data_IF_173896425619
#
_entry.id   IF_173896425619
#
_cell.length_a   1.000
_cell.length_b   1.000
_cell.length_c   1.000
_cell.angle_alpha   90.00
_cell.angle_beta   90.00
_cell.angle_gamma   90.00
#
_symmetry.space_group_name_H-M   'P 1'
#
loop_
_entity.id
_entity.type
_entity.pdbx_description
1 polymer ?
#
# COMPACT_ATOMS: atom_id res chain seq x y z
N UNK A 1 -11.13 29.65 -12.42
CA UNK A 1 -10.20 29.05 -11.13
C UNK A 1 -8.94 30.03 -10.90
N UNK A 2 -8.79 31.11 -9.85
CA UNK A 2 -7.20 31.72 -9.53
C UNK A 2 -6.00 31.33 -9.50
N UNK A 3 -5.59 32.12 -9.34
CA UNK A 3 -3.70 31.78 -9.07
C UNK A 3 -3.82 30.84 -8.25
N UNK A 4 -4.35 30.25 -7.34
CA UNK A 4 -3.71 29.17 -6.57
C UNK A 4 -4.44 27.84 -6.71
N UNK A 5 -4.34 27.30 -7.53
CA UNK A 5 -5.16 26.43 -8.34
C UNK A 5 -4.48 25.11 -7.66
N UNK A 6 -2.95 24.81 -7.60
CA UNK A 6 -2.21 23.14 -7.40
C UNK A 6 -2.21 23.73 -5.79
N UNK A 7 -2.35 24.16 -4.81
CA UNK A 7 -2.60 24.19 -3.62
C UNK A 7 -3.82 23.50 -3.21
N UNK A 8 -4.88 23.96 -3.71
CA UNK A 8 -6.03 23.72 -3.42
C UNK A 8 -6.72 22.67 -4.22
N UNK A 9 -5.74 22.14 -5.31
CA UNK A 9 -5.82 20.62 -5.70
C UNK A 9 -5.15 19.95 -4.24
N UNK A 10 -4.15 19.86 -3.92
CA UNK A 10 -3.11 19.41 -2.84
C UNK A 10 -4.05 19.17 -1.72
N UNK A 11 -4.85 19.90 -1.34
CA UNK A 11 -5.24 20.01 -0.04
C UNK A 11 -6.82 19.36 -0.64
N UNK A 12 -7.65 19.32 -1.41
CA UNK A 12 -8.57 18.62 -1.88
C UNK A 12 -7.89 17.04 -2.02
N UNK A 13 -7.12 16.68 -2.67
CA UNK A 13 -6.65 15.17 -2.41
C UNK A 13 -5.94 14.30 -0.96
N UNK A 14 -5.73 15.27 -0.54
CA UNK A 14 -5.44 15.07 1.18
C UNK A 14 -6.67 14.74 1.93
N UNK A 15 -7.76 15.66 1.93
CA UNK A 15 -8.71 15.57 2.61
C UNK A 15 -10.10 14.20 1.60
N UNK A 16 -9.74 14.11 0.74
CA UNK A 16 -10.26 12.69 -0.10
C UNK A 16 -9.51 11.75 0.65
N UNK A 17 -8.07 11.35 0.28
CA UNK A 17 -7.40 10.66 0.82
C UNK A 17 -7.44 10.22 2.45
N UNK A 18 -7.82 11.38 3.32
CA UNK A 18 -8.05 10.97 4.92
C UNK A 18 -10.06 10.27 4.94
N UNK A 19 -10.79 11.01 3.91
CA UNK A 19 -11.69 10.01 3.84
C UNK A 19 -12.03 9.01 3.70
N UNK A 20 -11.35 8.50 2.64
CA UNK A 20 -11.53 7.19 2.11
C UNK A 20 -10.78 6.21 3.05
N UNK A 21 -9.23 6.84 3.62
CA UNK A 21 -8.52 6.11 4.79
C UNK A 21 -9.94 5.87 5.61
N UNK A 22 -10.36 6.47 6.23
CA UNK A 22 -11.88 6.43 7.07
C UNK A 22 -12.57 5.40 6.68
N UNK A 23 -13.18 6.23 5.53
CA UNK A 23 -14.54 4.57 5.44
C UNK A 23 -13.61 3.32 5.14
N UNK A 24 -13.08 2.74 4.55
CA UNK A 24 -12.42 1.66 4.46
C UNK A 24 -11.90 1.36 5.30
N UNK A 25 -10.93 2.01 6.76
CA UNK A 25 -11.03 1.36 8.09
C UNK A 25 -11.95 0.60 8.69
N UNK A 26 -13.18 1.55 8.52
CA UNK A 26 -14.53 1.45 8.96
C UNK A 26 -15.34 -0.32 9.25
N UNK A 27 -14.57 -0.39 7.77
CA UNK A 27 -14.87 -1.70 7.41
C UNK A 27 -13.86 -2.74 7.11
N UNK A 28 -12.60 -2.23 7.94
CA UNK A 28 -11.48 -2.85 7.85
C UNK A 28 -10.74 -3.29 6.76
N UNK A 29 -10.59 -1.85 5.94
CA UNK A 29 -10.25 -1.93 4.96
C UNK A 29 -9.34 -1.08 5.25
N UNK A 30 -7.71 -1.15 4.07
CA UNK A 30 -6.90 0.21 4.47
C UNK A 30 -6.33 0.88 2.68
N UNK A 31 -5.87 1.99 2.52
CA UNK A 31 -5.97 2.35 1.90
C UNK A 31 -4.45 2.93 1.74
N UNK A 32 -4.07 3.08 0.60
CA UNK A 32 -2.09 3.21 0.11
C UNK A 32 -2.26 4.39 -0.83
N UNK A 33 -1.50 5.59 -0.93
CA UNK A 33 -1.43 6.57 -1.76
C UNK A 33 -0.37 5.42 -2.50
N UNK A 34 -0.42 5.33 -4.14
CA UNK A 34 0.05 5.32 -4.75
C UNK A 34 0.51 6.33 -5.67
N UNK A 35 -0.20 7.13 -5.79
CA UNK A 35 0.10 8.57 -6.35
C UNK A 35 -0.65 9.42 -5.97
N UNK A 36 -0.42 10.71 -5.83
CA UNK A 36 -1.66 12.02 -5.52
C UNK A 36 -2.61 11.54 -5.46
N UNK A 37 -3.83 11.11 -7.10
CA UNK A 37 -4.64 11.06 -7.22
C UNK A 37 -5.22 9.93 -7.72
N UNK A 38 -4.03 8.94 -7.54
CA UNK A 38 -4.64 7.41 -7.73
C UNK A 38 -3.94 6.79 -6.41
N UNK A 39 -4.90 6.28 -6.19
CA UNK A 39 -5.22 5.19 -4.66
C UNK A 39 -5.24 3.91 -4.85
N UNK A 40 -4.95 3.06 -4.22
CA UNK A 40 -4.88 1.50 -3.82
C UNK A 40 -5.76 0.81 -2.74
N UNK A 41 -6.76 0.47 -2.33
CA UNK A 41 -7.33 -0.43 -1.38
C UNK A 41 -7.46 -1.69 -1.43
N UNK A 42 -6.90 -2.05 0.01
CA UNK A 42 -6.62 -3.54 0.38
C UNK A 42 -8.02 -3.78 0.74
N UNK A 43 -9.50 -4.15 0.27
CA UNK A 43 -10.78 -4.46 1.02
C UNK A 43 -11.18 -5.99 0.76
N UNK A 44 -10.26 -7.00 1.30
CA UNK A 44 -10.69 -8.09 1.50
C UNK A 44 -11.90 -7.56 2.91
N UNK A 45 -13.27 -8.51 1.85
CA UNK A 45 -14.67 -8.69 2.90
C UNK A 45 -15.23 -7.88 2.95
N UNK A 46 -15.25 -7.07 2.16
CA UNK A 46 -15.70 -5.19 1.63
C UNK A 46 -16.63 -5.86 0.89
N UNK A 47 -18.05 -5.40 0.80
CA UNK A 47 -19.09 -5.43 -0.23
C UNK A 47 -19.56 -4.92 -1.03
N UNK A 48 -19.65 -5.25 -2.64
CA UNK A 48 -19.71 -4.28 -3.40
C UNK A 48 -20.73 -3.20 -2.99
N UNK A 49 -21.96 -3.47 -2.32
CA UNK A 49 -23.01 -2.34 -1.95
C UNK A 49 -21.89 -1.14 -1.14
N UNK A 50 -21.41 -2.24 0.07
CA UNK A 50 -20.22 -0.76 0.95
C UNK A 50 -19.12 0.11 0.13
N UNK A 51 -18.67 -0.60 -0.87
CA UNK A 51 -17.79 0.39 -2.05
C UNK A 51 -18.62 1.06 -2.48
N UNK A 52 -20.39 0.71 -2.94
CA UNK A 52 -20.91 1.49 -3.76
C UNK A 52 -21.52 2.67 -2.61
N UNK A 53 -21.76 2.71 -1.50
CA UNK A 53 -21.89 3.54 -0.43
C UNK A 53 -20.63 4.85 -0.09
N UNK A 54 -19.50 4.14 -0.04
CA UNK A 54 -17.84 5.12 -0.21
C UNK A 54 -18.24 6.29 -1.13
N UNK A 55 -18.42 5.44 -2.20
CA UNK A 55 -18.32 6.11 -3.65
C UNK A 55 -19.14 7.48 -3.36
N UNK A 56 -20.42 7.33 -3.38
CA UNK A 56 -21.81 7.92 -3.00
C UNK A 56 -21.60 9.41 -1.77
N UNK A 57 -21.20 8.64 -0.87
CA UNK A 57 -20.70 9.55 0.52
C UNK A 57 -19.58 10.23 0.10
N UNK A 58 -18.36 10.17 -1.30
CA UNK A 58 -17.49 10.66 -1.16
C UNK A 58 -18.02 12.17 -2.25
N UNK A 59 -18.64 11.92 -3.05
CA UNK A 59 -18.84 12.27 -4.18
C UNK A 59 -20.48 13.96 -3.18
N UNK A 60 -21.27 13.29 -2.40
CA UNK A 60 -21.59 14.46 -1.66
C UNK A 60 -20.83 14.89 -0.79
N UNK A 61 -19.78 14.98 -0.48
CA UNK A 61 -19.05 15.83 0.41
C UNK A 61 -17.99 16.49 -0.58
N UNK A 62 -17.45 15.89 -1.50
CA UNK A 62 -16.21 17.02 -2.33
C UNK A 62 -17.16 16.88 -3.65
N UNK A 63 -16.66 17.79 -4.26
CA UNK A 63 -16.51 18.70 -5.74
C UNK A 63 -16.19 17.71 -6.93
N UNK A 64 -16.01 16.31 -6.38
CA UNK A 64 -15.10 15.32 -8.00
C UNK A 64 -15.91 14.27 -8.48
N UNK A 65 -15.41 13.69 -9.27
CA UNK A 65 -16.00 12.32 -9.94
C UNK A 65 -14.54 10.95 -9.29
N UNK A 66 -15.04 10.46 -8.67
CA UNK A 66 -14.37 9.06 -8.65
C UNK A 66 -14.53 8.12 -9.83
N UNK A 67 -13.24 7.34 -10.40
CA UNK A 67 -13.52 5.41 -10.46
C UNK A 67 -12.82 4.75 -9.80
N UNK A 68 -13.53 4.03 -9.32
CA UNK A 68 -13.21 3.17 -9.09
C UNK A 68 -13.44 1.89 -9.48
N UNK A 69 -12.57 0.55 -9.68
CA UNK A 69 -11.95 -1.12 -10.00
C UNK A 69 -12.04 -1.52 -9.12
N UNK A 70 -12.83 -2.49 -9.03
CA UNK A 70 -12.21 -3.92 -7.71
C UNK A 70 -12.07 -4.93 -8.59
N UNK A 71 -10.90 -5.11 -8.19
CA UNK A 71 -10.41 -7.06 -8.48
C UNK A 71 -9.72 -8.02 -7.69
N UNK A 72 -10.26 -9.02 -8.23
CA UNK A 72 -9.93 -10.11 -7.12
C UNK A 72 -9.00 -11.21 -7.77
N UNK A 73 -8.02 -11.53 -7.17
CA UNK A 73 -6.96 -12.52 -7.96
C UNK A 73 -6.10 -13.00 -6.29
N UNK A 74 -5.32 -14.31 -6.86
CA UNK A 74 -4.76 -15.16 -6.54
C UNK A 74 -3.45 -14.33 -5.36
N UNK A 75 -3.33 -13.22 -6.28
CA UNK A 75 -2.16 -12.17 -5.28
C UNK A 75 -2.62 -11.06 -5.37
N UNK A 76 -2.03 -10.46 -4.92
CA UNK A 76 -2.07 -8.67 -4.50
C UNK A 76 -2.04 -7.97 -6.01
N UNK A 77 -1.17 -8.48 -6.78
CA UNK A 77 -0.56 -8.04 -8.21
C UNK A 77 -1.93 -8.15 -9.19
N UNK A 78 -2.30 -9.69 -9.06
CA UNK A 78 -3.18 -10.21 -10.18
C UNK A 78 -4.24 -9.82 -9.85
N UNK A 79 -4.91 -8.97 -8.34
CA UNK A 79 -6.08 -8.47 -8.32
C UNK A 79 -5.77 -6.85 -8.59
N UNK A 80 -4.76 -6.31 -8.56
CA UNK A 80 -4.98 -4.77 -8.76
C UNK A 80 -4.89 -4.62 -10.86
N UNK A 81 -4.13 -5.83 -11.15
CA UNK A 81 -4.73 -5.86 -12.45
C UNK A 81 -5.97 -5.72 -12.75
N UNK A 82 -6.33 -6.88 -12.47
CA UNK A 82 -8.27 -7.23 -12.74
C UNK A 82 -8.97 -6.11 -12.34
N UNK A 83 -8.48 -5.30 -11.38
CA UNK A 83 -9.19 -3.73 -11.01
C UNK A 83 -9.06 -2.82 -12.28
N UNK A 84 -7.53 -3.04 -12.63
CA UNK A 84 -7.40 -1.29 -13.48
C UNK A 84 -7.88 -2.14 -14.88
N UNK A 85 -8.07 -3.57 -15.47
CA UNK A 85 -8.17 -3.98 -16.42
C UNK A 85 -10.30 -3.99 -16.18
N UNK A 86 -11.02 -3.75 -15.47
CA UNK A 86 -12.51 -4.01 -15.35
C UNK A 86 -12.83 -1.99 -15.53
N UNK A 87 -11.70 -1.64 -14.82
CA UNK A 87 -12.16 0.08 -15.06
C UNK A 87 -11.68 0.49 -16.07
N UNK A 88 -10.78 0.09 -17.05
CA UNK A 88 -10.51 0.22 -18.55
C UNK A 88 -11.58 -0.17 -19.58
N UNK A 89 -12.59 -1.22 -19.34
CA UNK A 89 -13.36 -1.39 -19.92
C UNK A 89 -14.45 -0.70 -19.92
N UNK A 90 -15.07 -0.08 -18.49
CA UNK A 90 -15.80 0.86 -18.03
C UNK A 90 -15.73 2.32 -18.78
N UNK A 91 -14.83 2.62 -18.60
CA UNK A 91 -13.65 4.01 -19.04
C UNK A 91 -13.80 4.88 -17.20
N UNK A 92 -12.98 5.52 -17.14
CA UNK A 92 -13.00 6.20 -15.94
C UNK A 92 -13.31 7.55 -15.98
N UNK A 93 -14.08 8.10 -14.41
CA UNK A 93 -15.25 8.95 -14.58
C UNK A 93 -14.16 10.25 -15.34
N UNK A 94 -12.64 10.58 -15.75
CA UNK A 94 -11.68 11.54 -17.01
C UNK A 94 -12.72 11.37 -17.93
N UNK A 95 -12.86 10.39 -18.87
CA UNK A 95 -13.28 10.52 -20.11
C UNK A 95 -14.88 10.36 -19.86
N UNK A 96 -15.38 10.43 -18.95
CA UNK A 96 -16.80 10.19 -18.81
C UNK A 96 -17.31 11.19 -18.58
N UNK A 97 -16.80 11.91 -17.24
CA UNK A 97 -16.98 12.45 -16.32
C UNK A 97 -18.31 12.20 -15.36
N UNK A 98 -18.20 10.92 -15.66
CA UNK A 98 -19.29 9.75 -14.55
C UNK A 98 -18.70 9.01 -13.56
N UNK A 99 -19.40 9.20 -12.62
CA UNK A 99 -19.03 7.84 -11.61
C UNK A 99 -18.95 7.03 -12.18
N UNK A 100 -17.64 5.82 -11.60
CA UNK A 100 -17.78 4.51 -12.34
C UNK A 100 -17.37 3.78 -11.22
N UNK A 101 -17.90 2.47 -11.18
CA UNK A 101 -17.99 1.33 -10.06
C UNK A 101 -17.74 0.22 -11.12
N UNK A 102 -16.39 -0.25 -11.27
CA UNK A 102 -16.40 -1.19 -12.13
C UNK A 102 -16.14 -2.57 -11.62
N UNK A 103 -16.19 -3.84 -11.84
CA UNK A 103 -15.91 -5.18 -11.29
C UNK A 103 -16.41 -6.00 -12.25
N UNK A 104 -16.06 -7.44 -11.98
CA UNK A 104 -16.49 -7.96 -13.14
C UNK A 104 -17.46 -9.34 -13.04
N UNK A 105 -18.35 -8.84 -12.20
CA UNK A 105 -19.37 -9.76 -11.37
C UNK A 105 -19.03 -11.13 -10.33
N UNK A 106 -17.72 -11.34 -10.01
CA UNK A 106 -16.98 -12.52 -9.17
C UNK A 106 -17.12 -12.32 -8.12
N UNK A 107 -17.89 -13.12 -7.22
CA UNK A 107 -18.12 -13.41 -6.04
C UNK A 107 -16.67 -12.46 -5.24
N UNK A 108 -16.70 -11.22 -4.32
CA UNK A 108 -15.79 -11.20 -3.85
C UNK A 108 -15.92 -12.51 -2.63
N UNK A 109 -14.72 -12.76 -2.20
CA UNK A 109 -14.58 -13.34 -1.34
C UNK A 109 -14.21 -12.71 -0.13
N UNK A 110 -15.66 -13.47 0.70
CA UNK A 110 -15.59 -13.19 2.27
C UNK A 110 -14.49 -13.17 3.24
N UNK A 111 -13.54 -14.26 2.90
CA UNK A 111 -12.95 -14.47 4.01
C UNK A 111 -11.74 -14.95 3.11
N UNK A 112 -10.82 -14.49 3.31
CA UNK A 112 -9.26 -14.73 3.27
C UNK A 112 -8.21 -14.03 4.31
N UNK A 113 -7.21 -14.61 4.64
CA UNK A 113 -5.91 -14.09 5.30
C UNK A 113 -5.64 -13.11 4.31
N UNK A 114 -4.84 -12.01 5.04
CA UNK A 114 -4.07 -11.11 4.47
C UNK A 114 -2.84 -11.01 4.38
N UNK A 115 -1.83 -11.01 4.18
CA UNK A 115 -0.18 -11.61 4.94
C UNK A 115 0.37 -9.96 3.99
N UNK A 116 0.93 -9.36 5.44
CA UNK A 116 1.69 -7.88 5.25
C UNK A 116 3.17 -7.86 6.18
N UNK A 117 4.13 -7.97 4.71
CA UNK A 117 5.39 -7.45 5.60
C UNK A 117 5.55 -5.74 5.70
N UNK A 118 6.20 -5.64 6.93
CA UNK A 118 6.04 -4.05 7.35
C UNK A 118 7.28 -3.58 7.32
N UNK A 119 8.69 -3.02 6.24
CA UNK A 119 10.23 -3.34 5.92
C UNK A 119 10.21 -1.90 6.78
N UNK A 120 11.43 -1.32 7.00
CA UNK A 120 12.28 -0.77 7.88
C UNK A 120 13.64 -0.81 7.51
N UNK A 121 14.20 0.16 6.98
CA UNK A 121 15.65 0.61 6.63
C UNK A 121 16.67 0.30 8.68
N UNK A 122 17.34 -0.26 8.83
CA UNK A 122 17.94 -0.42 9.95
C UNK A 122 18.56 0.66 9.99
N UNK A 123 18.79 1.54 11.26
CA UNK A 123 19.10 2.48 11.59
C UNK A 123 19.20 3.95 10.53
N UNK A 124 18.42 3.67 9.60
CA UNK A 124 18.14 4.64 8.83
C UNK A 124 18.54 6.49 8.97
N UNK A 125 18.24 6.88 10.07
CA UNK A 125 18.68 7.80 10.89
C UNK A 125 20.00 8.45 10.73
N UNK A 126 20.95 7.41 11.63
CA UNK A 126 22.14 7.56 12.01
C UNK A 126 23.05 7.33 10.52
N UNK A 127 22.79 6.74 9.85
CA UNK A 127 23.11 6.32 8.42
C UNK A 127 23.15 7.07 7.36
N UNK A 128 21.66 8.11 7.53
CA UNK A 128 21.26 8.93 6.54
C UNK A 128 20.95 10.22 7.04
N UNK A 129 20.04 10.42 7.75
CA UNK A 129 19.24 11.69 7.80
C UNK A 129 20.11 12.44 8.83
N UNK A 130 21.08 12.18 9.86
CA UNK A 130 21.56 12.79 10.31
C UNK A 130 23.09 13.11 9.81
N UNK A 131 23.62 12.62 8.32
CA UNK A 131 24.47 12.97 7.94
C UNK A 131 24.51 13.83 6.39
N UNK A 132 23.56 13.61 5.87
CA UNK A 132 23.01 14.05 4.57
C UNK A 132 21.85 14.88 4.00
N UNK A 133 21.66 15.69 3.28
CA UNK A 133 21.01 17.13 3.82
C UNK A 133 19.89 15.98 3.01
N UNK A 134 18.38 16.76 3.82
CA UNK A 134 17.36 15.68 3.34
C UNK A 134 16.89 15.69 2.27
N UNK A 135 17.28 16.68 0.80
CA UNK A 135 16.73 16.16 -0.51
C UNK A 135 17.65 15.06 -1.46
N UNK A 136 18.96 14.94 -0.76
CA UNK A 136 19.66 14.00 -1.17
C UNK A 136 18.88 12.67 -0.64
N UNK A 137 18.80 12.20 0.51
CA UNK A 137 17.82 11.75 1.22
C UNK A 137 17.10 10.69 0.84
N UNK A 138 15.91 12.01 0.47
CA UNK A 138 14.78 12.00 -0.36
C UNK A 138 14.99 11.20 -1.37
N UNK A 139 15.88 10.99 -2.64
CA UNK A 139 16.49 10.93 -3.75
C UNK A 139 16.46 9.20 -3.39
N UNK A 140 17.54 9.26 -2.65
CA UNK A 140 18.17 7.71 -2.66
C UNK A 140 16.90 7.13 -1.79
N UNK A 141 16.16 7.48 -0.96
CA UNK A 141 15.07 7.03 -0.85
C UNK A 141 14.16 6.51 -1.95
N UNK A 142 13.84 7.79 -2.49
CA UNK A 142 12.83 7.25 -3.84
C UNK A 142 13.13 5.40 -4.52
N UNK A 143 14.97 6.07 -4.96
CA UNK A 143 15.42 4.72 -5.64
C UNK A 143 15.33 3.53 -5.12
N UNK A 144 15.65 3.45 -3.43
CA UNK A 144 15.75 2.32 -2.64
C UNK A 144 14.11 1.68 -2.98
N UNK A 145 12.76 2.71 -2.62
CA UNK A 145 11.48 2.52 -2.73
C UNK A 145 11.27 1.95 -3.85
N UNK A 146 11.40 2.01 -5.15
CA UNK A 146 11.74 1.51 -6.78
C UNK A 146 11.73 0.70 -6.66
N UNK A 147 12.84 0.01 -6.58
CA UNK A 147 13.69 -1.10 -6.11
C UNK A 147 12.64 -2.25 -5.53
N UNK A 148 12.47 -1.73 -4.26
CA UNK A 148 11.54 -2.67 -3.47
C UNK A 148 10.21 -2.97 -4.35
N UNK A 149 9.56 -1.91 -4.81
CA UNK A 149 8.33 -2.19 -5.88
C UNK A 149 8.66 -3.52 -6.99
N UNK A 150 9.66 -2.91 -7.61
CA UNK A 150 9.91 -4.29 -8.56
C UNK A 150 10.41 -5.11 -8.03
N UNK A 151 10.81 -5.24 -6.88
CA UNK A 151 11.68 -6.97 -6.46
C UNK A 151 9.97 -7.35 -5.94
N UNK A 152 9.60 -6.79 -5.12
CA UNK A 152 8.12 -7.21 -4.35
C UNK A 152 7.12 -7.76 -5.61
N UNK A 153 7.04 -7.00 -6.61
CA UNK A 153 6.31 -7.07 -7.88
C UNK A 153 6.87 -8.30 -8.54
N UNK A 154 7.72 -9.08 -8.43
CA UNK A 154 8.06 -10.33 -8.87
C UNK A 154 7.56 -11.85 -8.45
N UNK A 155 7.26 -11.33 -6.90
CA UNK A 155 6.76 -12.49 -6.22
C UNK A 155 5.34 -11.99 -6.00
N UNK A 156 4.92 -11.10 -6.78
CA UNK A 156 3.05 -11.10 -6.80
C UNK A 156 2.61 -10.12 -5.52
N UNK A 157 4.14 -9.59 -4.87
CA UNK A 157 3.34 -8.55 -4.18
C UNK A 157 3.39 -6.98 -4.55
N UNK A 158 2.46 -6.33 -3.75
CA UNK A 158 2.57 -4.48 -4.09
C UNK A 158 3.23 -3.99 -2.59
N UNK A 159 4.32 -3.20 -2.97
CA UNK A 159 4.55 -2.18 -2.19
C UNK A 159 4.54 -1.19 -2.13
N UNK A 160 4.08 -0.30 -1.08
CA UNK A 160 3.72 1.09 -0.35
C UNK A 160 4.77 1.97 0.28
N UNK A 161 5.00 2.96 0.09
CA UNK A 161 5.87 3.41 1.03
C UNK A 161 5.15 4.51 2.27
N UNK A 162 5.04 4.11 3.37
CA UNK A 162 4.83 4.53 4.45
C UNK A 162 5.00 5.17 4.95
N UNK A 163 5.81 6.35 4.68
CA UNK A 163 6.58 7.44 5.13
C UNK A 163 8.04 6.61 6.14
N UNK A 164 8.62 8.04 6.17
CA UNK A 164 10.22 7.95 6.92
C UNK A 164 11.10 7.01 5.87
N UNK A 165 11.56 5.90 6.76
CA UNK A 165 12.29 4.36 6.04
C UNK A 165 11.28 3.51 6.14
N UNK A 166 9.75 3.73 5.96
CA UNK A 166 8.92 2.17 6.13
C UNK A 166 8.44 2.29 5.09
N UNK A 167 8.19 0.98 4.96
CA UNK A 167 7.09 0.42 3.88
C UNK A 167 6.66 -0.60 4.11
N UNK A 168 4.97 -0.98 3.30
CA UNK A 168 3.70 -1.66 3.92
C UNK A 168 3.71 -2.44 2.51
N UNK A 169 4.36 -3.79 2.01
CA UNK A 169 4.35 -4.92 1.01
C UNK A 169 3.07 -6.08 1.66
N UNK A 170 1.71 -5.92 0.49
CA UNK A 170 0.67 -6.66 0.83
C UNK A 170 0.76 -7.94 0.23
N UNK A 171 1.51 -9.42 0.41
CA UNK A 171 1.92 -10.33 0.19
C UNK A 171 0.94 -11.05 -0.50
N UNK A 172 1.63 -12.06 -1.14
CA UNK A 172 0.64 -13.43 -1.15
C UNK A 172 0.93 -14.28 -0.09
N UNK A 173 -0.35 -15.11 -0.04
CA UNK A 173 -0.05 -15.90 1.16
C UNK A 173 0.84 -16.40 1.41
N UNK A 174 0.72 -17.29 0.26
CA UNK A 174 2.19 -18.52 -0.06
C UNK A 174 3.63 -17.53 0.33
N UNK A 175 3.99 -16.42 0.13
CA UNK A 175 4.99 -16.06 0.05
C UNK A 175 5.95 -16.17 1.63
N UNK A 176 6.79 -17.29 1.55
CA UNK A 176 7.90 -17.21 2.56
C UNK A 176 8.90 -16.38 3.07
N UNK A 177 9.55 -16.92 4.25
CA UNK A 177 10.37 -15.74 4.76
C UNK A 177 12.12 -15.75 3.50
N UNK A 178 11.48 -16.81 3.24
CA UNK A 178 13.18 -16.92 2.39
C UNK A 178 12.79 -16.24 0.91
N UNK A 179 11.74 -15.77 0.21
CA UNK A 179 11.89 -14.93 -0.66
C UNK A 179 11.78 -13.75 -0.22
N UNK A 180 11.62 -13.21 0.87
CA UNK A 180 11.69 -11.68 1.79
C UNK A 180 13.36 -11.49 1.79
N UNK A 181 13.91 -12.56 2.32
CA UNK A 181 15.75 -12.63 2.49
C UNK A 181 15.95 -12.74 1.22
N UNK A 182 16.06 -13.17 -0.13
CA UNK A 182 15.89 -13.01 -1.47
C UNK A 182 16.32 -11.08 -1.92
N UNK A 183 15.26 -10.72 -1.62
CA UNK A 183 14.26 -9.09 -1.75
C UNK A 183 15.38 -8.45 -1.01
N UNK A 184 15.83 -8.81 0.24
CA UNK A 184 16.86 -8.09 0.93
C UNK A 184 18.26 -7.78 0.46
N UNK A 185 18.34 -9.32 0.28
CA UNK A 185 19.72 -9.54 -0.67
C UNK A 185 20.40 -8.73 -1.75
N UNK A 186 18.93 -8.52 -2.30
CA UNK A 186 19.18 -7.97 -4.19
C UNK A 186 19.11 -6.50 -3.68
N UNK A 187 18.75 -5.82 -2.74
CA UNK A 187 18.35 -4.46 -2.32
C UNK A 187 20.04 -3.99 -1.22
N UNK A 188 19.94 -4.84 -0.65
CA UNK A 188 21.33 -4.56 0.11
C UNK A 188 22.54 -4.53 -1.01
N UNK A 189 22.39 -4.98 -2.04
CA UNK A 189 23.81 -4.69 -2.81
C UNK A 189 23.58 -3.45 -3.75
N UNK A 190 22.49 -3.50 -4.13
CA UNK A 190 22.01 -1.76 -4.64
C UNK A 190 22.45 -0.90 -3.77
N UNK A 191 22.26 -0.31 -3.18
CA UNK A 191 21.94 0.55 -1.88
C UNK A 191 22.59 -0.14 -0.94
N UNK A 192 24.28 -0.04 -1.22
CA UNK A 192 25.11 0.12 0.14
C UNK A 192 24.85 1.50 0.89
N UNK A 193 24.76 2.01 2.32
CA UNK A 193 25.17 0.78 3.14
C UNK A 193 23.98 0.07 3.92
N UNK A 194 22.38 0.60 3.28
CA UNK A 194 21.46 0.49 3.68
C UNK A 194 21.20 -1.34 4.08
N UNK A 195 20.24 -2.06 4.71
CA UNK A 195 20.37 -2.66 5.54
C UNK A 195 19.18 -2.82 5.77
N UNK A 196 18.13 -4.16 5.38
CA UNK A 196 16.44 -3.84 5.39
C UNK A 196 16.28 -4.89 7.06
N UNK A 197 15.16 -5.04 7.80
CA UNK A 197 14.58 -5.67 8.59
C UNK A 197 12.93 -5.94 8.38
N UNK A 198 12.16 -6.90 8.78
CA UNK A 198 10.70 -6.65 8.62
C UNK A 198 10.55 -7.39 9.39
N UNK A 199 9.33 -7.10 9.93
CA UNK A 199 8.13 -8.05 10.45
C UNK A 199 6.96 -8.15 9.60
N UNK A 200 6.76 -9.72 9.80
CA UNK A 200 5.86 -10.37 8.77
C UNK A 200 4.20 -10.64 9.85
N UNK A 201 2.99 -10.03 8.92
CA UNK A 201 1.75 -10.52 10.09
C UNK A 201 1.16 -11.00 9.15
N UNK A 202 0.15 -11.91 9.46
CA UNK A 202 -1.08 -12.93 8.77
C UNK A 202 -2.47 -12.30 9.76
N UNK A 203 -3.17 -12.18 8.78
CA UNK A 203 -4.78 -11.50 9.52
C UNK A 203 -5.61 -11.82 8.38
N UNK A 204 -6.83 -11.46 9.56
CA UNK A 204 -8.43 -12.37 8.79
C UNK A 204 -8.71 -10.87 8.17
N UNK A 205 -8.05 -9.58 8.17
CA UNK A 205 -8.03 -8.61 7.60
C UNK A 205 -6.77 -7.60 7.38
N UNK A 206 -6.87 -6.88 6.57
CA UNK A 206 -5.26 -5.79 6.69
C UNK A 206 -5.11 -5.30 7.50
N UNK A 207 -5.83 -4.47 8.20
CA UNK A 207 -5.65 -4.01 9.83
C UNK A 207 -4.65 -4.59 11.02
N UNK A 208 -5.40 -5.79 10.93
CA UNK A 208 -4.97 -6.82 11.76
C UNK A 208 -3.31 -7.81 11.45
N UNK A 209 -3.59 -7.82 9.95
CA UNK A 209 -1.97 -7.88 9.17
C UNK A 209 -0.96 -7.41 9.56
N UNK A 210 -0.95 -5.74 9.55
CA UNK A 210 -0.54 -4.54 9.62
C UNK A 210 -0.11 -4.41 11.19
N UNK A 211 -1.11 -5.07 11.84
CA UNK A 211 -0.97 -5.21 13.68
C UNK A 211 0.03 -6.04 13.83
N UNK A 212 0.38 -6.88 13.22
CA UNK A 212 0.89 -8.15 13.96
C UNK A 212 1.96 -7.91 13.26
N UNK A 213 2.36 -7.54 12.22
CA UNK A 213 3.96 -6.93 11.98
C UNK A 213 4.10 -6.17 12.51
N UNK A 214 3.59 -4.96 12.86
CA UNK A 214 4.34 -3.97 13.55
C UNK A 214 4.65 -4.46 15.18
N UNK A 215 3.97 -5.17 15.73
CA UNK A 215 4.61 -6.47 16.51
C UNK A 215 6.00 -6.68 16.59
N UNK A 216 6.00 -7.41 15.54
CA UNK A 216 6.81 -8.48 15.19
C UNK A 216 8.33 -7.00 14.83
N UNK A 217 8.37 -6.08 13.88
CA UNK A 217 9.01 -5.05 13.64
C UNK A 217 9.80 -4.67 15.09
N UNK A 218 8.81 -4.22 16.28
CA UNK A 218 9.35 -3.51 17.01
C UNK A 218 9.78 -4.89 18.01
N UNK A 219 9.52 -6.00 18.30
CA UNK A 219 10.53 -7.08 18.94
C UNK A 219 11.46 -6.70 18.09
N UNK A 220 12.17 -6.93 16.79
CA UNK A 220 12.98 -6.73 16.16
C UNK A 220 13.74 -5.80 16.67
N UNK A 221 13.29 -4.36 16.64
CA UNK A 221 13.81 -3.61 17.36
C UNK A 221 14.62 -3.56 18.57
N UNK A 222 13.76 -3.71 19.47
CA UNK A 222 14.15 -4.25 21.29
C UNK A 222 14.46 -4.85 21.37
N UNK A 223 14.66 -6.37 20.79
CA UNK A 223 15.67 -7.82 20.90
C UNK A 223 17.33 -7.54 20.42
N UNK A 224 17.69 -7.81 21.19
CA UNK A 224 19.21 -7.75 20.91
C UNK A 224 19.31 -8.91 19.67
N UNK A 225 18.38 -9.69 19.28
CA UNK A 225 18.32 -10.81 17.97
C UNK A 225 18.81 -10.35 16.71
N UNK A 226 19.60 -10.79 16.15
CA UNK A 226 20.44 -10.61 14.76
C UNK A 226 19.27 -10.94 13.82
N UNK A 227 17.97 -11.16 14.04
CA UNK A 227 16.74 -11.98 12.71
C UNK A 227 16.92 -10.29 12.56
N UNK A 228 16.72 -10.63 11.33
CA UNK A 228 16.55 -8.96 10.63
C UNK A 228 14.56 -9.70 9.79
N UNK A 229 14.04 -10.45 10.18
CA UNK A 229 12.89 -10.81 9.64
C UNK A 229 11.54 -11.76 10.77
N UNK A 230 10.81 -11.80 11.19
CA UNK A 230 10.03 -12.39 12.07
C UNK A 230 8.39 -11.94 11.76
N UNK A 231 7.93 -13.25 11.94
CA UNK A 231 6.66 -13.86 11.00
C UNK A 231 5.45 -13.98 12.86
N UNK A 232 4.59 -13.49 12.73
CA UNK A 232 3.42 -13.35 13.55
C UNK A 232 1.87 -14.10 13.12
N UNK A 233 2.04 -15.55 13.05
CA UNK A 233 0.29 -15.53 12.53
C UNK A 233 -0.48 -15.18 13.52
#
# INVERSE_FOLDING_TARGET
MGNNREHKIQILLSEIFIFLQKKFNSHRGFVFLASRDNLIAVSNGISIKNHKLIINELEKQFPVTVSMGIGVGETPIKAQIEASKVLSAKGSAQSSRKKVLAYNGHKIPIIGEVKVAHVDINFYTKIATDIYPFYSNYINLNKGYTTLMEDFQKIGALCFFNGGDNFLSVCPNSMQPSELKSIFKSFELKHKPWKLKAGIGIGKNILEAISKANICLKEIREGNNQEKIMLKN
#
